data_IF_807890741601
#
_entry.id   IF_807890741601
#
_cell.length_a   1.000
_cell.length_b   1.000
_cell.length_c   1.000
_cell.angle_alpha   90.00
_cell.angle_beta   90.00
_cell.angle_gamma   90.00
#
_symmetry.space_group_name_H-M   'P 1'
#
loop_
_entity.id
_entity.type
_entity.pdbx_description
1 polymer ?
#
# COMPACT_ATOMS: atom_id res chain seq x y z
N UNK A 1 -13.64 -4.63 -9.00
CA UNK A 1 -15.25 -4.70 -9.42
C UNK A 1 -15.63 -3.03 -9.93
N UNK A 2 -15.08 -3.36 -11.24
CA UNK A 2 -15.62 -2.12 -11.75
C UNK A 2 -17.02 -1.44 -11.70
N UNK A 3 -17.66 -0.53 -11.17
CA UNK A 3 -18.94 -0.18 -11.66
C UNK A 3 -18.50 1.38 -11.55
N UNK A 4 -18.40 1.44 -13.02
CA UNK A 4 -18.10 3.42 -13.59
C UNK A 4 -19.67 4.15 -13.22
N UNK A 5 -19.65 4.32 -12.17
CA UNK A 5 -20.70 5.59 -11.95
C UNK A 5 -20.25 6.52 -12.83
N UNK A 6 -20.37 7.06 -13.88
CA UNK A 6 -19.83 7.98 -14.50
C UNK A 6 -20.11 9.32 -14.00
N UNK A 7 -19.83 9.48 -12.80
CA UNK A 7 -20.34 10.72 -11.68
C UNK A 7 -18.88 10.83 -10.75
N UNK A 8 -18.12 11.48 -10.80
CA UNK A 8 -16.80 11.41 -10.01
C UNK A 8 -17.34 11.74 -8.12
N UNK A 9 -17.02 10.81 -7.50
CA UNK A 9 -17.32 11.14 -6.13
C UNK A 9 -18.70 9.97 -5.61
N UNK A 10 -19.44 9.73 -6.39
CA UNK A 10 -20.36 8.43 -6.26
C UNK A 10 -19.73 7.11 -6.69
N UNK A 11 -19.19 6.50 -6.04
CA UNK A 11 -18.98 5.50 -6.00
C UNK A 11 -19.71 4.53 -4.74
N UNK A 12 -20.37 4.05 -4.69
CA UNK A 12 -21.78 3.59 -3.96
C UNK A 12 -21.67 1.76 -4.32
N UNK A 13 -21.52 1.09 -2.95
CA UNK A 13 -21.19 -0.03 -3.14
C UNK A 13 -22.05 -0.65 -2.32
N UNK A 14 -22.65 -1.87 -2.11
CA UNK A 14 -23.38 -2.78 -1.25
C UNK A 14 -22.33 -2.72 -0.32
N UNK A 15 -20.66 -3.31 -0.69
CA UNK A 15 -20.27 -3.57 0.30
C UNK A 15 -20.18 -2.89 1.63
N UNK A 16 -20.39 -1.08 1.14
CA UNK A 16 -19.95 -0.09 2.21
C UNK A 16 -21.54 -0.23 2.41
N UNK A 17 -22.28 -0.08 2.05
CA UNK A 17 -24.01 -0.01 2.68
C UNK A 17 -24.03 -1.03 3.54
N UNK A 18 -23.69 -2.32 3.39
CA UNK A 18 -23.57 -3.64 4.67
C UNK A 18 -22.96 -3.61 5.42
N UNK A 19 -21.91 -2.41 5.88
CA UNK A 19 -20.76 -2.15 6.93
C UNK A 19 -19.64 -2.90 6.91
N UNK A 20 -19.63 -3.94 6.11
CA UNK A 20 -18.42 -4.79 5.86
C UNK A 20 -17.24 -3.86 5.93
N UNK A 21 -17.24 -2.92 5.07
CA UNK A 21 -15.75 -2.40 4.69
C UNK A 21 -15.24 -1.80 6.25
N UNK A 22 -16.59 -1.35 7.03
CA UNK A 22 -16.26 -0.12 8.32
C UNK A 22 -16.12 -1.39 9.23
N UNK A 23 -16.54 -1.91 9.19
CA UNK A 23 -15.99 -3.17 10.44
C UNK A 23 -14.11 -3.67 10.09
N UNK A 24 -14.09 -4.18 9.22
CA UNK A 24 -12.53 -4.09 8.34
C UNK A 24 -12.28 -3.21 9.13
N UNK A 25 -12.36 -1.98 8.84
CA UNK A 25 -11.55 -0.65 9.14
C UNK A 25 -11.27 -0.69 10.55
N UNK A 26 -12.33 -0.82 11.27
CA UNK A 26 -12.25 -0.61 13.47
C UNK A 26 -11.25 -1.49 13.50
N UNK A 27 -11.71 -2.91 13.11
CA UNK A 27 -10.63 -4.08 13.00
C UNK A 27 -9.26 -3.87 13.03
N UNK A 28 -8.83 -2.84 12.19
CA UNK A 28 -7.21 -2.97 11.49
C UNK A 28 -6.83 -1.95 12.80
N UNK A 29 -7.79 -0.99 13.25
CA UNK A 29 -7.04 0.02 13.89
C UNK A 29 -6.83 -0.55 15.41
N UNK A 30 -8.17 -1.28 15.47
CA UNK A 30 -6.96 -2.09 16.70
C UNK A 30 -6.09 -3.07 16.44
N UNK A 31 -5.90 -3.74 15.82
CA UNK A 31 -4.95 -4.64 15.56
C UNK A 31 -3.67 -4.43 15.07
N UNK A 32 -3.45 -3.03 14.49
CA UNK A 32 -2.52 -2.27 14.32
C UNK A 32 -2.17 -2.68 12.78
N UNK A 33 -2.50 -3.86 11.98
CA UNK A 33 -2.21 -4.47 10.88
C UNK A 33 -3.29 -4.41 9.76
N UNK A 34 -2.80 -3.75 8.67
CA UNK A 34 -4.10 -3.27 7.82
C UNK A 34 -4.14 -4.95 7.27
N UNK A 35 -5.43 -5.29 7.32
CA UNK A 35 -6.71 -6.43 6.89
C UNK A 35 -6.87 -6.26 5.49
N UNK A 36 -6.43 -5.56 5.04
CA UNK A 36 -7.06 -5.26 3.06
C UNK A 36 -5.57 -5.50 2.48
N UNK A 37 -6.07 -6.26 1.16
CA UNK A 37 -5.09 -6.86 0.24
C UNK A 37 -4.09 -5.26 -0.18
N UNK A 38 -4.83 -4.53 -0.75
CA UNK A 38 -4.42 -2.77 -0.81
C UNK A 38 -3.64 -2.14 0.21
N UNK A 39 -3.98 -2.45 1.84
CA UNK A 39 -3.62 -1.64 2.99
C UNK A 39 -2.02 -2.37 2.89
N UNK A 40 -1.87 -3.88 2.42
CA UNK A 40 -0.69 -4.75 2.83
C UNK A 40 0.41 -3.72 1.83
N UNK A 41 -0.20 -4.31 0.67
CA UNK A 41 0.66 -3.47 -0.34
C UNK A 41 1.20 -2.59 -0.45
N UNK A 42 0.82 -1.60 0.07
CA UNK A 42 1.30 -0.36 0.66
C UNK A 42 1.77 -0.20 1.53
N UNK A 43 2.02 -1.39 2.40
CA UNK A 43 2.45 -1.29 3.80
C UNK A 43 3.88 -1.46 3.30
N UNK A 44 3.86 -2.77 2.47
CA UNK A 44 5.46 -3.69 2.09
C UNK A 44 5.76 -2.17 0.72
N UNK A 45 5.22 -2.31 -0.11
CA UNK A 45 5.44 -1.33 -1.14
C UNK A 45 6.52 -0.37 -0.76
N UNK A 46 6.10 0.50 0.30
CA UNK A 46 6.87 1.54 0.89
C UNK A 46 7.98 1.49 1.72
N UNK A 47 8.06 0.08 2.38
CA UNK A 47 9.39 -0.45 2.72
C UNK A 47 10.10 -0.77 1.98
N UNK A 48 9.63 -1.86 0.85
CA UNK A 48 10.67 -2.04 -0.50
C UNK A 48 11.22 -0.81 -1.14
N UNK A 49 10.34 0.26 -1.44
CA UNK A 49 10.45 0.66 -2.25
C UNK A 49 11.88 2.00 -1.46
N UNK A 50 12.05 1.80 -0.69
CA UNK A 50 13.08 3.08 0.02
C UNK A 50 14.38 1.99 0.26
N UNK A 51 14.25 0.37 0.65
CA UNK A 51 15.56 -0.76 0.45
C UNK A 51 15.93 -0.97 -0.78
N UNK A 52 15.12 -0.43 -2.21
CA UNK A 52 16.08 -0.30 -3.41
C UNK A 52 16.86 0.39 -3.66
N UNK A 53 16.44 1.67 -3.11
CA UNK A 53 17.16 2.63 -3.70
C UNK A 53 18.26 3.08 -2.61
N UNK A 54 18.62 2.20 -1.33
CA UNK A 54 19.92 2.05 -0.83
C UNK A 54 20.46 1.44 -1.32
N UNK A 55 19.65 0.46 -1.37
CA UNK A 55 20.37 -0.72 -2.33
C UNK A 55 21.72 -0.69 -3.25
N UNK A 56 20.75 0.36 -4.21
CA UNK A 56 21.50 0.80 -5.73
C UNK A 56 22.63 1.93 -5.28
N UNK A 57 22.20 2.49 -4.27
CA UNK A 57 23.34 3.68 -4.07
C UNK A 57 24.43 2.95 -3.63
N UNK A 58 24.16 2.14 -2.37
CA UNK A 58 25.10 1.34 -1.67
C UNK A 58 25.98 0.47 -2.50
N UNK A 59 25.51 -0.39 -3.25
CA UNK A 59 26.15 -0.82 -4.58
C UNK A 59 27.02 -0.24 -5.29
N UNK A 60 26.41 0.72 -6.13
CA UNK A 60 27.19 1.98 -6.64
C UNK A 60 28.46 2.67 -6.13
N UNK A 61 28.04 2.65 -5.28
CA UNK A 61 29.17 3.50 -4.27
C UNK A 61 30.25 2.34 -3.79
N UNK A 62 30.34 1.65 -3.44
CA UNK A 62 31.38 0.43 -3.46
C UNK A 62 32.10 0.15 -4.46
N UNK A 63 31.01 -0.08 -5.62
CA UNK A 63 32.25 -0.48 -6.67
C UNK A 63 32.79 0.70 -7.76
N UNK A 64 32.40 2.03 -6.81
CA UNK A 64 33.17 3.46 -7.49
C UNK A 64 34.13 3.20 -6.80
N UNK A 65 34.27 2.91 -5.32
CA UNK A 65 35.69 3.25 -4.37
C UNK A 65 36.65 1.99 -4.76
N UNK A 66 36.18 1.26 -5.60
CA UNK A 66 36.90 0.14 -5.64
C UNK A 66 37.80 0.15 -7.19
N UNK A 67 37.90 1.50 -7.86
CA UNK A 67 37.91 1.54 -8.92
C UNK A 67 38.34 2.92 -9.48
N UNK A 68 38.62 4.08 -7.84
CA UNK A 68 39.58 4.86 -7.84
C UNK A 68 40.10 4.71 -6.64
#
# INVERSE_FOLDING_TARGET
>A
MTKRSGIPGLSFSWRRALGVSAAQAKLSRKVGVPLSRSGRQRKVGRSLGCGVLVATIGAGWSVLRMLV
#
